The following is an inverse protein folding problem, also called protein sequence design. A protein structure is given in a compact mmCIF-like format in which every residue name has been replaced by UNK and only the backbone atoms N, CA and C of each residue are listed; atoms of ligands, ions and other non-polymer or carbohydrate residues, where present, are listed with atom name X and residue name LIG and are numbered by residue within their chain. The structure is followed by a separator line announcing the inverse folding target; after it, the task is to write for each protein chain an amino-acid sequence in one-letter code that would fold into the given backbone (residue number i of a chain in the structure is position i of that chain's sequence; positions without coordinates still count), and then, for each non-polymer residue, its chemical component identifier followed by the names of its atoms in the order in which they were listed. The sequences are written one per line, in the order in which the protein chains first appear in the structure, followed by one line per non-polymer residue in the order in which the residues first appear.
data_IF_698743190740
#
_entry.id   IF_698743190740
#
_cell.length_a   1.000
_cell.length_b   1.000
_cell.length_c   1.000
_cell.angle_alpha   90.00
_cell.angle_beta   90.00
_cell.angle_gamma   90.00
#
_symmetry.space_group_name_H-M   'P 1'
#
loop_
_entity.id
_entity.type
_entity.pdbx_description
1 polymer ?
#
# COMPACT_ATOMS: atom_id res chain seq x y z
N UNK A 1 -18.13 -0.49 -21.59
CA UNK A 1 -19.04 -0.80 -20.67
C UNK A 1 -19.67 0.11 -19.70
N UNK A 2 -20.34 0.35 -18.91
CA UNK A 2 -20.46 0.59 -17.60
C UNK A 2 -21.92 -0.51 -16.74
N UNK A 3 -20.92 -1.21 -16.01
CA UNK A 3 -21.28 -2.03 -15.06
C UNK A 3 -20.87 -2.10 -14.20
N UNK A 4 -21.79 -1.59 -13.00
CA UNK A 4 -21.60 -1.20 -11.34
C UNK A 4 -21.34 -2.33 -10.83
N UNK A 5 -22.07 -3.64 -11.01
CA UNK A 5 -22.12 -4.88 -10.76
C UNK A 5 -20.85 -5.41 -10.47
N UNK A 6 -19.46 -4.73 -11.55
CA UNK A 6 -18.06 -5.61 -11.68
C UNK A 6 -17.67 -5.21 -10.35
N UNK A 7 -17.86 -4.05 -10.05
CA UNK A 7 -17.29 -2.99 -8.58
C UNK A 7 -17.53 -3.48 -7.61
N UNK A 8 -18.63 -4.69 -7.15
CA UNK A 8 -19.07 -5.00 -5.87
C UNK A 8 -18.11 -6.05 -5.52
N UNK A 9 -17.68 -7.51 -6.05
CA UNK A 9 -16.90 -8.21 -5.83
C UNK A 9 -15.40 -7.99 -5.58
N UNK A 10 -14.78 -6.87 -6.09
CA UNK A 10 -13.43 -6.73 -6.17
C UNK A 10 -13.36 -5.79 -4.74
N UNK A 11 -14.39 -4.87 -4.20
CA UNK A 11 -14.50 -3.97 -3.25
C UNK A 11 -14.77 -4.82 -2.36
N UNK A 12 -15.55 -6.19 -1.62
CA UNK A 12 -15.76 -6.93 -0.99
C UNK A 12 -14.35 -8.05 -0.75
N UNK A 13 -13.47 -8.26 -2.03
CA UNK A 13 -13.00 -9.12 -1.36
C UNK A 13 -11.33 -8.15 -0.72
N UNK A 14 -11.17 -6.90 -1.64
CA UNK A 14 -10.37 -6.04 -1.02
C UNK A 14 -10.44 -5.45 0.36
N UNK A 15 -11.62 -5.41 0.60
CA UNK A 15 -12.24 -5.14 2.50
C UNK A 15 -12.08 -6.10 3.24
N UNK A 16 -12.06 -7.18 3.03
CA UNK A 16 -11.86 -8.59 3.69
C UNK A 16 -10.51 -8.24 4.36
N UNK A 17 -9.07 -8.59 2.60
CA UNK A 17 -7.84 -9.12 2.45
C UNK A 17 -7.15 -8.04 3.68
N UNK A 18 -7.75 -6.49 3.59
CA UNK A 18 -7.37 -5.13 4.31
C UNK A 18 -7.22 -5.53 5.96
N UNK A 19 -8.33 -5.67 6.13
CA UNK A 19 -9.11 -6.55 7.47
C UNK A 19 -7.97 -7.30 7.97
N UNK A 20 -8.02 -8.12 7.47
CA UNK A 20 -7.13 -9.71 7.91
C UNK A 20 -5.91 -8.67 7.69
N UNK A 21 -5.01 -8.16 7.27
CA UNK A 21 -3.74 -7.09 6.93
C UNK A 21 -3.52 -6.34 8.07
N UNK A 22 -4.46 -5.70 8.96
CA UNK A 22 -4.93 -4.44 9.60
C UNK A 22 -4.83 -3.10 8.63
N UNK A 23 -4.81 -3.40 7.54
CA UNK A 23 -4.82 -2.11 6.75
C UNK A 23 -6.37 -1.58 6.80
N UNK A 24 -6.18 -0.49 7.59
CA UNK A 24 -7.91 0.25 7.97
C UNK A 24 -7.90 1.28 7.20
N UNK A 25 -7.51 2.22 6.55
CA UNK A 25 -7.65 2.73 5.49
C UNK A 25 -8.14 2.37 4.19
N UNK A 26 -7.26 1.46 4.27
CA UNK A 26 -7.59 0.42 2.40
C UNK A 26 -9.26 0.03 2.89
N UNK A 27 -8.79 -0.64 4.09
CA UNK A 27 -10.93 -1.16 4.27
C UNK A 27 -11.46 -0.27 3.80
N UNK A 28 -11.27 0.61 4.93
CA UNK A 28 -12.46 1.42 4.85
C UNK A 28 -13.20 1.99 3.11
N UNK A 29 -12.40 2.03 2.76
CA UNK A 29 -11.86 2.96 1.57
C UNK A 29 -12.68 1.76 0.51
N UNK A 30 -12.16 0.65 0.75
CA UNK A 30 -12.97 -0.80 -0.27
C UNK A 30 -14.25 -0.75 0.43
N UNK A 31 -14.49 -0.95 1.23
CA UNK A 31 -16.50 -0.84 2.60
C UNK A 31 -17.05 0.38 1.84
N UNK A 32 -16.44 1.68 1.59
CA UNK A 32 -17.36 2.85 1.18
C UNK A 32 -17.93 2.22 -0.39
N UNK A 33 -16.70 2.18 -1.55
CA UNK A 33 -16.94 1.59 -3.07
C UNK A 33 -17.90 0.61 -2.60
N UNK A 34 -17.63 -0.37 -2.10
CA UNK A 34 -18.79 -1.40 -2.07
C UNK A 34 -19.93 -1.35 -1.86
N UNK A 35 -20.17 -0.76 -0.57
CA UNK A 35 -22.08 0.22 -0.38
C UNK A 35 -22.50 0.93 -0.80
N UNK A 36 -21.66 2.01 -1.91
CA UNK A 36 -21.92 2.14 -2.88
C UNK A 36 -22.63 2.01 -4.07
N UNK A 37 -21.67 1.03 -4.58
CA UNK A 37 -21.71 0.03 -5.59
C UNK A 37 -23.05 -0.75 -5.78
N UNK A 38 -23.04 -1.75 -4.11
CA UNK A 38 -24.46 -2.70 -4.03
C UNK A 38 -25.73 -1.09 -4.08
N UNK A 39 -25.79 -0.10 -3.67
CA UNK A 39 -26.79 0.75 -3.62
C UNK A 39 -27.20 1.33 -5.25
N UNK A 40 -26.11 1.49 -5.73
CA UNK A 40 -26.12 1.73 -7.66
C UNK A 40 -26.86 0.85 -8.20
N UNK A 41 -26.05 -0.53 -7.95
CA UNK A 41 -26.88 -1.64 -8.56
C UNK A 41 -28.76 -1.93 -8.27
N UNK A 42 -29.13 -1.78 -6.92
CA UNK A 42 -30.46 -1.93 -6.56
C UNK A 42 -31.33 -0.74 -7.40
N UNK A 43 -30.22 0.64 -7.02
CA UNK A 43 -31.29 1.62 -8.04
C UNK A 43 -31.03 1.82 -9.52
N UNK A 44 -30.37 1.39 -9.68
CA UNK A 44 -29.79 0.80 -11.30
C UNK A 44 -29.42 2.09 -11.80
N UNK A 45 -28.65 3.08 -10.96
CA UNK A 45 -27.29 3.74 -11.44
C UNK A 45 -26.10 3.71 -11.21
N UNK A 46 -25.19 4.34 -12.55
CA UNK A 46 -23.76 4.33 -12.30
C UNK A 46 -23.21 5.32 -11.43
N UNK A 47 -21.96 4.67 -10.56
CA UNK A 47 -21.68 5.49 -9.47
C UNK A 47 -20.41 6.50 -9.63
N UNK A 48 -20.62 7.60 -10.71
CA UNK A 48 -19.92 8.32 -10.72
C UNK A 48 -18.79 9.13 -9.80
N UNK A 49 -19.64 8.97 -8.88
CA UNK A 49 -19.30 9.72 -7.86
C UNK A 49 -18.15 9.73 -6.77
N UNK A 50 -17.90 8.06 -7.13
CA UNK A 50 -16.75 7.56 -6.40
C UNK A 50 -15.61 6.91 -6.85
N UNK A 51 -15.19 7.96 -8.25
CA UNK A 51 -14.37 8.01 -8.77
C UNK A 51 -13.08 8.54 -7.96
N UNK A 52 -13.00 9.44 -7.28
CA UNK A 52 -12.20 9.82 -6.22
C UNK A 52 -11.72 9.30 -5.25
N UNK A 53 -12.59 7.69 -4.95
CA UNK A 53 -12.44 6.98 -3.77
C UNK A 53 -11.88 5.56 -4.67
N UNK A 54 -12.05 5.42 -6.00
CA UNK A 54 -11.44 4.18 -6.83
C UNK A 54 -10.26 4.89 -6.60
N UNK A 55 -9.57 5.85 -6.78
CA UNK A 55 -7.97 6.11 -7.35
C UNK A 55 -7.40 6.55 -5.87
N UNK A 56 -8.33 7.12 -4.75
CA UNK A 56 -7.49 6.49 -3.62
C UNK A 56 -7.17 5.25 -2.79
N UNK A 57 -8.24 4.57 -3.46
CA UNK A 57 -8.22 3.04 -3.08
C UNK A 57 -7.03 2.30 -3.85
N UNK A 58 -6.59 3.07 -4.91
CA UNK A 58 -5.26 2.54 -5.90
C UNK A 58 -4.19 3.17 -4.94
N UNK A 59 -4.23 4.16 -4.64
CA UNK A 59 -2.84 4.93 -3.86
C UNK A 59 -2.80 3.86 -2.20
N UNK A 60 -4.19 3.85 -1.75
CA UNK A 60 -3.36 3.27 -0.43
C UNK A 60 -3.14 2.14 -0.52
N UNK A 61 -3.80 1.00 -1.82
CA UNK A 61 -2.98 -0.46 -1.60
C UNK A 61 -1.77 -0.51 -2.38
N UNK A 62 -1.14 0.43 -3.45
CA UNK A 62 0.26 0.62 -3.29
C UNK A 62 0.96 0.92 -2.03
N UNK A 63 0.75 1.82 -1.43
CA UNK A 63 1.21 2.17 0.08
C UNK A 63 1.36 0.95 1.02
N UNK A 64 0.13 0.42 1.16
CA UNK A 64 0.20 -0.93 1.70
C UNK A 64 1.37 -1.85 1.27
N UNK A 65 1.15 -2.54 -0.21
CA UNK A 65 1.87 -3.42 -0.70
C UNK A 65 3.79 -3.07 -0.16
N UNK A 66 3.87 -1.33 -0.51
CA UNK A 66 5.30 -0.87 0.25
C UNK A 66 5.84 -1.16 1.26
N UNK A 67 4.74 -1.27 2.47
CA UNK A 67 4.74 -1.13 4.08
C UNK A 67 4.90 -2.96 4.37
N UNK A 68 4.22 -3.46 3.34
CA UNK A 68 4.59 -4.84 3.34
C UNK A 68 5.74 -5.86 2.70
N UNK A 69 6.95 -4.90 1.90
CA UNK A 69 7.56 -5.67 1.07
C UNK A 69 8.71 -4.70 2.49
N UNK A 70 8.67 -3.45 2.89
CA UNK A 70 9.87 -2.86 3.70
C UNK A 70 9.63 -3.53 4.93
N UNK A 71 8.65 -4.37 5.63
CA UNK A 71 8.73 -4.94 7.22
C UNK A 71 9.04 -6.45 6.65
N UNK A 72 8.49 -7.25 5.74
CA UNK A 72 9.02 -8.76 5.26
C UNK A 72 10.38 -8.64 4.38
N UNK A 73 10.86 -7.83 3.87
CA UNK A 73 11.62 -7.92 3.27
C UNK A 73 13.50 -8.01 4.63
N UNK A 74 13.55 -9.31 4.69
CA UNK A 74 14.85 -9.38 5.89
C UNK A 74 16.40 -8.73 4.94
N UNK A 75 16.36 -8.12 4.18
CA UNK A 75 17.88 -7.48 3.48
C UNK A 75 17.46 -6.30 3.26
N UNK A 76 16.67 -5.39 3.69
CA UNK A 76 16.37 -4.13 3.74
C UNK A 76 17.50 -3.54 4.70
N UNK A 77 16.77 -4.16 6.00
CA UNK A 77 17.26 -4.17 7.37
C UNK A 77 18.90 -4.00 7.54
N UNK A 78 19.31 -4.99 6.75
CA UNK A 78 21.25 -4.68 6.31
C UNK A 78 21.55 -3.87 5.55
N UNK A 79 20.74 -2.15 5.89
CA UNK A 79 22.10 -1.35 5.45
C UNK A 79 23.45 -1.79 6.10
N UNK A 80 24.69 -1.94 5.02
CA UNK A 80 26.20 -1.85 5.37
C UNK A 80 26.08 -0.56 6.41
N UNK A 81 25.94 -1.06 7.80
CA UNK A 81 26.59 -0.04 8.47
C UNK A 81 28.03 0.34 7.97
N UNK A 82 27.86 1.29 7.79
CA UNK A 82 29.12 2.43 6.95
C UNK A 82 30.35 1.99 8.28
N UNK A 83 31.16 1.45 8.83
CA UNK A 83 31.55 1.17 9.68
C UNK A 83 31.44 -0.19 10.22
N UNK A 84 31.55 -1.47 9.04
CA UNK A 84 31.84 -2.77 10.23
C UNK A 84 32.85 -2.51 10.61
N UNK A 85 33.45 -3.86 11.55
CA UNK A 85 34.51 -3.92 12.15
C UNK A 85 35.51 -4.22 11.37
N UNK A 86 36.71 -3.49 11.43
CA UNK A 86 38.24 -3.92 10.77
C UNK A 86 38.28 -3.03 9.80
N UNK A 87 37.59 -2.26 8.96
CA UNK A 87 38.23 -0.54 8.57
C UNK A 87 39.60 -0.01 9.08
N UNK A 88 40.89 -0.21 8.54
CA UNK A 88 41.62 -0.03 9.28
C UNK A 88 41.81 1.60 8.91
N UNK A 89 41.87 2.42 9.93
CA UNK A 89 41.68 3.97 9.49
C UNK A 89 43.69 4.01 8.87
N UNK A 90 43.71 4.40 7.63
CA UNK A 90 44.74 5.15 7.15
C UNK A 90 45.23 6.00 7.63
N UNK A 91 45.99 6.19 8.34
CA UNK A 91 46.67 7.48 9.03
C UNK A 91 47.53 7.96 8.47
N UNK A 92 47.25 8.00 6.74
CA UNK A 92 48.56 8.57 5.97
C UNK A 92 48.99 10.13 6.49
N UNK A 93 49.65 10.53 7.56
CA UNK A 93 50.16 11.72 7.40
C UNK A 93 51.54 11.57 8.78
N UNK A 94 51.94 10.57 8.77
CA UNK A 94 53.47 10.91 9.68
C UNK A 94 53.97 10.95 8.50
N UNK A 95 55.02 11.84 8.60
CA UNK A 95 56.33 12.11 7.62
C UNK A 95 56.70 13.17 7.06
N UNK A 96 56.32 14.88 7.73
CA UNK A 96 56.47 16.32 7.03
C UNK A 96 57.11 16.77 8.39
N UNK A 97 58.45 16.65 8.18
CA UNK A 97 59.37 17.57 9.05
C UNK A 97 60.64 17.63 8.01
#
# INVERSE_FOLDING_TARGET
DQNTAALVLPAHTIKGEARQFGAEPLAKVAELIESTARLCVETRRFPDEIVPEVVELRRLFNRTVELFDKATNPLLSRAPQAGGFGRKVTNQNFGRI
#
